data_IF_603890452598
#
_entry.id   IF_603890452598
#
_cell.length_a   1.000
_cell.length_b   1.000
_cell.length_c   1.000
_cell.angle_alpha   90.00
_cell.angle_beta   90.00
_cell.angle_gamma   90.00
#
_symmetry.space_group_name_H-M   'P 1'
#
loop_
_entity.id
_entity.type
_entity.pdbx_description
1 polymer ?
#
# COMPACT_ATOMS: atom_id res chain seq x y z
N UNK A 1 17.36 31.23 4.77
CA UNK A 1 17.17 30.31 6.03
C UNK A 1 17.41 29.45 5.09
N UNK A 2 18.53 28.43 5.38
CA UNK A 2 18.41 26.98 5.38
C UNK A 2 17.47 26.39 5.71
N UNK A 3 17.06 25.20 5.55
CA UNK A 3 16.82 23.94 5.89
C UNK A 3 17.92 23.08 6.25
N UNK A 4 18.37 22.86 7.41
CA UNK A 4 18.73 21.88 8.02
C UNK A 4 17.91 20.71 7.87
N UNK A 5 18.48 20.15 7.14
CA UNK A 5 18.32 18.50 6.92
C UNK A 5 18.98 17.74 8.18
N UNK A 6 17.83 17.17 8.69
CA UNK A 6 18.30 16.02 9.49
C UNK A 6 18.18 14.20 8.87
N UNK A 7 19.44 13.94 8.93
CA UNK A 7 19.95 12.56 8.58
C UNK A 7 18.90 11.66 9.29
N UNK A 8 18.04 11.13 8.85
CA UNK A 8 17.22 9.80 9.76
C UNK A 8 18.07 8.66 9.37
N UNK A 9 18.42 7.92 10.44
CA UNK A 9 18.54 6.50 9.72
C UNK A 9 17.88 5.54 10.35
N UNK A 10 17.42 4.32 9.24
CA UNK A 10 16.32 3.30 9.89
C UNK A 10 17.29 2.00 9.94
N UNK A 11 17.34 1.76 11.27
CA UNK A 11 18.27 0.42 12.14
C UNK A 11 17.10 -0.99 11.02
N UNK A 12 15.91 -1.05 11.01
CA UNK A 12 15.41 -1.80 10.39
C UNK A 12 14.15 -1.60 9.52
N UNK A 13 13.66 -2.18 8.54
CA UNK A 13 12.62 -1.92 7.44
C UNK A 13 11.12 -1.41 8.29
N UNK A 14 10.49 -0.56 7.78
CA UNK A 14 9.20 -0.41 8.68
C UNK A 14 8.27 -1.52 8.18
N UNK A 15 7.53 -2.62 9.20
CA UNK A 15 6.94 -3.38 8.89
C UNK A 15 5.31 -2.70 8.08
N UNK A 16 4.96 -3.32 7.45
CA UNK A 16 3.23 -2.92 6.93
C UNK A 16 2.64 -4.21 7.07
N UNK A 17 1.75 -3.90 7.94
CA UNK A 17 0.59 -5.32 8.02
C UNK A 17 -0.91 -4.69 7.73
N UNK A 18 -1.72 -5.87 7.51
CA UNK A 18 -2.66 -5.49 6.79
C UNK A 18 -3.67 -4.22 7.24
N UNK A 19 -3.58 -3.74 8.20
CA UNK A 19 -4.26 -2.60 9.05
C UNK A 19 -4.32 -1.33 8.05
N UNK A 20 -2.43 -1.18 7.85
CA UNK A 20 -1.96 -0.33 6.93
C UNK A 20 -2.22 -0.23 6.22
N UNK A 21 -2.70 -1.03 5.22
CA UNK A 21 -3.02 -0.96 3.63
C UNK A 21 -4.80 -0.84 3.74
N UNK A 22 -5.48 -1.57 4.67
CA UNK A 22 -6.63 -1.18 5.04
C UNK A 22 -7.32 0.33 5.18
N UNK A 23 -6.33 1.06 6.09
CA UNK A 23 -6.54 2.16 6.36
C UNK A 23 -6.07 3.44 4.93
N UNK A 24 -5.06 2.91 4.05
CA UNK A 24 -4.84 3.57 3.13
C UNK A 24 -6.16 3.66 2.32
N UNK A 25 -6.16 2.09 1.85
CA UNK A 25 -7.64 1.80 1.02
C UNK A 25 -9.15 2.71 1.52
N UNK A 26 -9.06 2.32 2.67
CA UNK A 26 -10.44 3.32 3.31
C UNK A 26 -10.73 4.60 3.25
N UNK A 27 -9.27 5.81 3.08
CA UNK A 27 -8.86 6.84 2.62
C UNK A 27 -9.21 7.51 1.95
N UNK A 28 -8.66 6.59 0.62
CA UNK A 28 -8.91 6.65 -1.14
C UNK A 28 -10.62 6.13 -1.01
N UNK A 29 -11.06 5.07 -0.13
CA UNK A 29 -12.66 5.32 -0.70
C UNK A 29 -13.16 6.24 -0.15
N UNK A 30 -12.82 6.66 0.80
CA UNK A 30 -13.78 7.98 1.67
C UNK A 30 -13.65 9.35 0.80
N UNK A 31 -12.40 9.40 -0.24
CA UNK A 31 -12.13 10.56 -0.53
C UNK A 31 -11.07 11.57 -0.35
N UNK A 32 -10.51 11.13 0.52
CA UNK A 32 -9.06 11.85 1.57
C UNK A 32 -7.98 11.81 0.65
N UNK A 33 -7.96 10.90 0.31
CA UNK A 33 -6.64 10.60 -0.67
C UNK A 33 -7.25 10.17 -2.41
N UNK A 34 -5.53 11.11 -2.89
CA UNK A 34 -6.03 10.95 -4.43
C UNK A 34 -5.93 9.28 -5.30
N UNK A 35 -5.94 8.76 -6.31
CA UNK A 35 -5.43 7.96 -6.77
C UNK A 35 -4.12 7.98 -6.83
N UNK A 36 -3.56 9.35 -7.36
CA UNK A 36 -1.94 9.46 -7.78
C UNK A 36 -1.47 8.90 -6.08
N UNK A 37 -2.14 10.00 -4.79
CA UNK A 37 -1.02 9.01 -3.88
C UNK A 37 -1.32 8.12 -3.13
N UNK A 38 -2.51 7.39 -3.60
CA UNK A 38 -2.26 5.77 -3.37
C UNK A 38 -1.19 5.10 -3.71
N UNK A 39 -1.11 5.45 -5.24
CA UNK A 39 -0.19 4.87 -5.98
C UNK A 39 1.10 5.25 -6.40
N UNK A 40 1.52 6.20 -5.23
CA UNK A 40 3.08 7.03 -5.21
C UNK A 40 3.14 6.35 -4.06
N UNK A 41 2.36 5.83 -2.62
CA UNK A 41 2.52 5.38 -1.43
C UNK A 41 3.01 3.53 -1.85
N UNK A 42 2.30 2.69 -2.80
CA UNK A 42 2.36 1.95 -3.50
C UNK A 42 3.47 1.94 -3.77
N UNK A 43 4.23 2.45 -4.69
CA UNK A 43 5.96 2.65 -5.45
C UNK A 43 6.87 2.60 -4.45
N UNK A 44 6.32 3.63 -3.58
CA UNK A 44 7.41 3.33 -2.25
C UNK A 44 7.59 2.65 -1.44
N UNK A 45 6.52 1.98 -1.01
CA UNK A 45 6.56 0.67 -0.08
C UNK A 45 7.61 -0.61 -0.77
N UNK A 46 7.21 -0.35 -2.40
CA UNK A 46 7.78 -1.51 -3.05
C UNK A 46 9.69 -1.19 -3.65
N UNK A 47 9.57 0.04 -3.74
CA UNK A 47 10.59 -0.14 -4.79
C UNK A 47 11.84 0.79 -3.37
N UNK A 48 11.58 1.04 -2.43
CA UNK A 48 12.54 1.93 -1.32
C UNK A 48 13.51 1.18 -1.06
N UNK A 49 12.64 -0.06 -0.02
CA UNK A 49 13.61 -0.88 0.20
C UNK A 49 13.62 -0.66 1.98
N UNK A 50 13.07 0.19 2.42
CA UNK A 50 12.88 0.64 3.83
C UNK A 50 11.42 0.46 4.37
N UNK A 51 11.08 -0.25 3.86
CA UNK A 51 9.55 -1.31 4.33
C UNK A 51 9.58 -2.95 4.15
N UNK A 52 9.23 -3.65 4.75
CA UNK A 52 8.98 -5.30 4.66
C UNK A 52 6.88 -5.49 5.62
N UNK A 53 6.82 -6.41 4.91
CA UNK A 53 5.32 -6.95 4.91
C UNK A 53 5.47 -7.68 6.41
N UNK A 54 4.26 -7.73 7.35
CA UNK A 54 4.84 -8.31 8.44
C UNK A 54 4.15 -10.20 7.83
N UNK A 55 5.19 -11.16 8.74
CA UNK A 55 5.04 -12.58 8.37
C UNK A 55 3.60 -12.91 8.15
N UNK A 56 2.72 -12.55 9.33
CA UNK A 56 1.70 -13.61 8.87
C UNK A 56 0.93 -13.00 8.11
N UNK A 57 0.81 -11.90 7.16
CA UNK A 57 -0.03 -11.40 6.25
C UNK A 57 0.88 -11.27 4.76
N UNK A 58 1.97 -11.53 4.95
CA UNK A 58 2.68 -11.30 3.79
C UNK A 58 2.23 -11.62 2.38
N UNK A 59 1.33 -12.55 2.11
CA UNK A 59 0.53 -12.94 0.86
C UNK A 59 -0.55 -12.02 1.01
N UNK A 60 -1.19 -12.28 1.22
CA UNK A 60 -2.64 -11.16 1.46
C UNK A 60 -2.23 -9.73 0.97
N UNK A 61 -1.15 -8.52 1.64
CA UNK A 61 -0.34 -8.08 1.26
C UNK A 61 0.24 -7.94 0.03
N UNK A 62 0.93 -8.81 -0.16
CA UNK A 62 1.69 -8.61 -1.84
C UNK A 62 1.17 -9.10 -2.98
N UNK A 63 -0.34 -9.75 -2.71
CA UNK A 63 -1.17 -9.73 -3.79
C UNK A 63 -2.29 -8.44 -4.20
N UNK A 64 -2.56 -7.49 -3.21
CA UNK A 64 -3.23 -6.62 -3.29
C UNK A 64 -2.01 -5.14 -3.63
N UNK A 65 -0.87 -5.46 -3.40
CA UNK A 65 -0.02 -4.57 -3.73
C UNK A 65 0.57 -4.46 -4.73
N UNK A 66 0.19 -5.84 -5.85
CA UNK A 66 0.63 -6.21 -6.73
C UNK A 66 -0.49 -5.48 -7.53
N UNK A 67 -1.89 -6.19 -7.57
CA UNK A 67 -3.02 -5.64 -7.77
C UNK A 67 -3.25 -4.30 -8.70
N UNK A 68 -2.33 -3.43 -7.10
CA UNK A 68 -2.61 -1.90 -7.11
C UNK A 68 -1.52 -1.72 -8.11
N UNK A 69 -0.27 -1.80 -7.89
CA UNK A 69 0.94 -1.93 -9.06
C UNK A 69 0.38 -2.36 -9.80
N UNK A 70 -0.39 -2.97 -11.06
CA UNK A 70 -0.67 -3.30 -12.12
C UNK A 70 -1.38 -1.79 -12.86
N UNK A 71 -2.31 -1.33 -12.07
CA UNK A 71 -2.91 -0.21 -12.21
C UNK A 71 -2.34 0.81 -12.50
N UNK A 72 -1.22 0.69 -11.64
CA UNK A 72 -0.40 1.88 -11.84
C UNK A 72 0.25 2.11 -13.37
N UNK A 73 0.61 0.76 -13.55
CA UNK A 73 1.98 0.81 -15.15
C UNK A 73 1.30 0.19 -16.00
N UNK A 74 -0.21 -0.23 -15.69
CA UNK A 74 -0.91 -0.62 -17.09
C UNK A 74 -2.18 0.43 -17.24
N UNK A 75 -2.66 1.25 -16.57
CA UNK A 75 -3.37 2.21 -16.44
C UNK A 75 -4.85 1.83 -16.51
N UNK A 76 -5.11 0.57 -15.49
CA UNK A 76 -5.78 -0.16 -15.06
C UNK A 76 -7.08 0.84 -14.53
N UNK A 77 -7.99 0.22 -14.43
CA UNK A 77 -9.21 1.21 -13.86
C UNK A 77 -9.40 0.46 -12.19
N UNK A 78 -9.25 1.55 -11.48
CA UNK A 78 -9.54 1.05 -10.15
C UNK A 78 -10.82 1.82 -9.33
N UNK A 79 -11.78 0.60 -9.85
CA UNK A 79 -13.24 0.61 -8.79
C UNK A 79 -13.81 0.46 -7.93
N UNK A 80 -14.34 1.11 -7.16
CA UNK A 80 -14.65 1.31 -5.94
C UNK A 80 -15.33 -0.16 -5.29
N UNK A 81 -15.78 -1.38 -6.28
CA UNK A 81 -15.50 -2.56 -6.72
C UNK A 81 -14.13 -3.78 -6.17
N UNK A 82 -13.36 -3.00 -6.63
CA UNK A 82 -11.64 -3.38 -6.93
C UNK A 82 -11.39 -3.36 -4.80
N UNK A 83 -11.65 -1.96 -4.87
CA UNK A 83 -11.15 -1.28 -3.41
C UNK A 83 -12.05 -2.09 -2.63
N UNK A 84 -13.29 -2.36 -2.43
CA UNK A 84 -13.66 -3.56 -2.05
C UNK A 84 -13.71 -4.88 -1.34
N UNK A 85 -12.93 -5.24 -2.72
CA UNK A 85 -12.15 -6.84 -2.68
C UNK A 85 -10.91 -6.87 -2.11
N UNK A 86 -10.11 -5.62 -2.39
CA UNK A 86 -8.77 -5.28 -1.72
C UNK A 86 -8.98 -5.64 -0.10
N UNK A 87 -10.00 -5.14 0.08
CA UNK A 87 -10.40 -4.50 1.89
C UNK A 87 -10.95 -5.78 2.45
N UNK A 88 -11.62 -6.41 2.13
CA UNK A 88 -12.05 -7.68 1.79
C UNK A 88 -11.21 -8.75 2.04
N UNK A 89 -10.10 -9.10 0.97
CA UNK A 89 -9.01 -10.02 1.31
C UNK A 89 -8.18 -9.78 2.81
N UNK A 90 -7.73 -8.51 2.94
CA UNK A 90 -6.89 -7.84 3.64
C UNK A 90 -7.27 -8.57 5.17
N UNK A 91 -9.08 -8.01 5.33
CA UNK A 91 -9.41 -8.46 6.30
C UNK A 91 -9.78 -9.89 6.93
N UNK A 92 -9.71 -10.48 6.18
CA UNK A 92 -9.84 -11.94 6.48
C UNK A 92 -8.30 -12.87 6.05
N UNK A 93 -6.95 -11.99 5.53
CA UNK A 93 -5.84 -12.54 5.53
C UNK A 93 -5.81 -13.83 4.36
N UNK A 94 -6.58 -13.50 3.14
CA UNK A 94 -6.63 -14.12 1.92
C UNK A 94 -5.50 -13.54 0.77
N UNK A 95 -5.40 -14.34 -0.23
CA UNK A 95 -4.93 -13.92 -1.50
C UNK A 95 -5.87 -13.50 -2.20
N UNK A 96 -5.63 -12.39 -3.50
CA UNK A 96 -6.50 -12.23 -4.64
C UNK A 96 -6.17 -13.24 -5.78
N UNK A 97 -6.67 -13.82 -6.15
CA UNK A 97 -6.62 -14.83 -7.35
C UNK A 97 -7.45 -13.95 -8.05
#
# INVERSE_FOLDING_TARGET
MSLELKEITIDKPVEICNNHVIILLENFKKGNISKHTLLDWVNTVWFSGLFEYCDENCDSIASVMNELEEIDENGKELTYEKIKRYIYALKNNIEII
#
